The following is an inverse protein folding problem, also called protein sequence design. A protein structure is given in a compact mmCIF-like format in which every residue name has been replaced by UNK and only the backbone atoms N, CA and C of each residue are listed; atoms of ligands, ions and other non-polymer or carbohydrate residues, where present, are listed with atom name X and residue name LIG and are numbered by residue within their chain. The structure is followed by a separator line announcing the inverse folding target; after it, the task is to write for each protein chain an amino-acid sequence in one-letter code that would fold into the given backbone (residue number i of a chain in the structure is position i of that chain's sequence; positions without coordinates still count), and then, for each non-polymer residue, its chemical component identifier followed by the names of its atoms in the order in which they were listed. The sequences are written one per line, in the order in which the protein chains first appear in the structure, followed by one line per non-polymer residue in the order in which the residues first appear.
data_IF_848931977983
#
_entry.id   IF_848931977983
#
_cell.length_a   1.000
_cell.length_b   1.000
_cell.length_c   1.000
_cell.angle_alpha   90.00
_cell.angle_beta   90.00
_cell.angle_gamma   90.00
#
_symmetry.space_group_name_H-M   'P 1'
#
loop_
_entity.id
_entity.type
_entity.pdbx_description
1 polymer ?
#
# COMPACT_ATOMS: atom_id res chain seq x y z
N UNK A 1 -14.83 -5.47 10.91
CA UNK A 1 -14.44 -7.40 9.63
C UNK A 1 -14.36 -7.56 8.52
N UNK A 2 -13.77 -6.41 8.13
CA UNK A 2 -13.43 -6.52 6.97
C UNK A 2 -12.02 -7.00 6.76
N UNK A 3 -10.99 -6.29 7.60
CA UNK A 3 -9.74 -6.54 7.66
C UNK A 3 -9.40 -7.60 8.01
N UNK A 4 -9.77 -8.22 9.48
CA UNK A 4 -9.11 -9.81 9.65
C UNK A 4 -10.38 -10.74 9.51
N UNK A 5 -11.63 -10.68 9.00
CA UNK A 5 -12.85 -11.47 8.05
C UNK A 5 -13.93 -11.34 9.95
N UNK A 6 -14.67 -12.06 9.47
CA UNK A 6 -15.92 -11.60 10.85
C UNK A 6 -15.90 -12.54 11.71
N UNK A 7 -15.77 -14.05 11.76
CA UNK A 7 -15.41 -14.76 12.59
C UNK A 7 -14.80 -14.22 13.70
N UNK A 8 -13.44 -13.99 13.61
CA UNK A 8 -12.22 -13.25 13.85
C UNK A 8 -12.62 -11.81 14.67
N UNK A 9 -13.11 -11.20 14.22
CA UNK A 9 -13.68 -9.58 14.45
C UNK A 9 -14.57 -10.02 15.92
N UNK A 10 -15.89 -10.77 15.97
CA UNK A 10 -16.86 -11.30 16.41
C UNK A 10 -16.16 -11.79 17.71
N UNK A 11 -15.29 -12.65 17.76
CA UNK A 11 -14.47 -13.11 19.03
C UNK A 11 -13.94 -12.18 19.77
N UNK A 12 -12.53 -11.12 19.11
CA UNK A 12 -12.31 -10.14 19.72
C UNK A 12 -13.11 -9.38 20.65
N UNK A 13 -14.27 -8.46 19.51
CA UNK A 13 -14.80 -7.95 20.62
C UNK A 13 -15.94 -8.01 21.45
N UNK A 14 -16.65 -9.38 21.23
CA UNK A 14 -17.22 -9.82 22.45
C UNK A 14 -16.32 -10.72 24.06
N UNK A 15 -15.37 -11.00 23.62
CA UNK A 15 -14.49 -11.89 25.02
C UNK A 15 -13.51 -10.50 25.44
N UNK A 16 -12.81 -9.55 24.40
CA UNK A 16 -11.93 -8.10 24.85
C UNK A 16 -10.69 -9.40 25.21
N UNK A 17 -10.59 -10.43 24.65
CA UNK A 17 -8.94 -10.81 24.88
C UNK A 17 -7.77 -10.01 23.56
N UNK A 18 -6.83 -9.94 24.09
CA UNK A 18 -5.66 -9.23 24.20
C UNK A 18 -4.90 -10.04 22.73
N UNK A 19 -4.92 -9.57 21.50
CA UNK A 19 -4.37 -10.47 20.20
C UNK A 19 -2.60 -10.10 20.52
N UNK A 20 -2.24 -10.76 20.03
CA UNK A 20 -0.38 -11.18 19.51
C UNK A 20 -0.02 -10.62 18.58
N UNK A 21 1.06 -9.98 18.07
CA UNK A 21 1.54 -9.39 17.29
C UNK A 21 1.44 -10.81 16.16
N UNK A 22 1.96 -11.99 16.46
CA UNK A 22 2.18 -13.00 15.06
C UNK A 22 0.60 -13.38 14.90
N UNK A 23 -0.32 -13.15 15.54
CA UNK A 23 -1.74 -13.30 14.92
C UNK A 23 -2.41 -12.35 14.06
N UNK A 24 -1.63 -11.33 14.62
CA UNK A 24 -1.97 -9.78 13.68
C UNK A 24 -2.34 -10.27 12.27
N UNK A 25 -0.63 -10.59 12.33
CA UNK A 25 -0.18 -10.80 11.47
C UNK A 25 -0.60 -11.49 9.97
N UNK A 26 -0.89 -12.99 10.22
CA UNK A 26 -1.47 -14.00 10.09
C UNK A 26 -3.01 -13.51 9.51
N UNK A 27 -3.51 -12.88 10.16
CA UNK A 27 -4.83 -12.10 9.71
C UNK A 27 -4.86 -11.19 8.98
N UNK A 28 -3.95 -10.16 8.62
CA UNK A 28 -4.10 -9.40 7.72
C UNK A 28 -3.84 -8.06 8.50
N UNK A 29 -4.10 -8.11 9.81
CA UNK A 29 -4.27 -6.77 10.45
C UNK A 29 -3.04 -5.85 10.29
N UNK A 30 -1.81 -6.46 10.48
CA UNK A 30 -0.58 -5.97 10.42
C UNK A 30 0.41 -6.30 9.40
N UNK A 31 1.36 -5.81 8.22
CA UNK A 31 2.09 -6.31 7.39
C UNK A 31 3.14 -6.67 7.40
N UNK A 32 3.72 -6.57 9.24
CA UNK A 32 5.12 -6.90 9.19
C UNK A 32 5.12 -6.83 10.93
N UNK A 33 5.93 -8.10 11.61
CA UNK A 33 6.15 -8.03 13.06
C UNK A 33 7.68 -8.21 13.00
N UNK A 34 8.10 -7.31 13.69
CA UNK A 34 9.84 -7.38 13.59
C UNK A 34 10.34 -7.24 15.53
N UNK A 35 11.29 -7.38 15.76
CA UNK A 35 11.84 -7.08 17.14
C UNK A 35 11.55 -5.98 17.86
N UNK A 36 11.45 -5.85 18.75
CA UNK A 36 10.79 -4.38 19.67
C UNK A 36 12.23 -2.95 19.05
N UNK A 37 13.63 -4.05 19.40
CA UNK A 37 14.44 -2.71 19.29
C UNK A 37 14.73 -2.52 17.56
N UNK A 38 14.35 -3.27 16.91
CA UNK A 38 14.40 -2.91 15.53
C UNK A 38 13.27 -2.10 14.43
N UNK A 39 11.86 -1.59 15.32
CA UNK A 39 10.76 -1.17 15.00
C UNK A 39 11.12 0.15 14.43
N UNK A 40 11.90 0.96 14.55
CA UNK A 40 12.07 2.48 14.11
C UNK A 40 12.52 2.22 13.32
N UNK A 41 13.52 1.49 12.91
CA UNK A 41 14.75 1.25 11.46
C UNK A 41 14.08 0.68 10.93
N UNK A 42 13.36 -0.27 11.19
CA UNK A 42 12.30 -1.18 9.91
C UNK A 42 11.49 0.08 9.14
N UNK A 43 10.74 0.63 10.20
CA UNK A 43 9.90 1.98 9.79
C UNK A 43 10.07 2.47 8.64
N UNK A 44 11.25 3.16 9.19
CA UNK A 44 12.08 4.23 8.43
C UNK A 44 12.66 4.02 6.99
N UNK A 45 13.08 2.40 6.96
CA UNK A 45 13.47 2.28 5.79
C UNK A 45 12.38 1.72 4.79
N UNK A 46 11.15 1.33 5.51
CA UNK A 46 9.65 1.14 4.60
C UNK A 46 9.30 2.31 3.98
N UNK A 47 9.59 3.60 4.75
CA UNK A 47 9.17 4.81 4.65
C UNK A 47 9.82 5.73 3.51
N UNK A 48 11.32 5.17 3.74
CA UNK A 48 12.57 5.59 2.86
C UNK A 48 12.07 5.16 1.42
N UNK A 49 12.34 3.70 1.14
CA UNK A 49 11.13 3.02 -0.27
C UNK A 49 10.16 3.55 -1.02
N UNK A 50 9.11 3.92 0.28
CA UNK A 50 7.54 4.36 -0.59
C UNK A 50 8.21 6.27 -0.37
N UNK A 51 8.98 6.81 -0.03
CA UNK A 51 9.50 8.68 -0.61
C UNK A 51 10.12 8.17 -1.87
N UNK A 52 10.82 7.44 -2.06
CA UNK A 52 11.38 6.97 -3.50
C UNK A 52 10.51 6.53 -4.57
N UNK A 53 9.36 6.46 -4.14
CA UNK A 53 8.78 6.13 -5.69
C UNK A 53 8.08 7.92 -6.16
N UNK A 54 7.61 7.38 -7.31
CA UNK A 54 7.35 8.72 -7.74
C UNK A 54 5.76 9.58 -6.88
N UNK A 55 5.84 10.88 -6.28
CA UNK A 55 4.81 11.08 -5.33
C UNK A 55 3.25 11.11 -5.88
N UNK A 56 2.77 11.44 -7.30
CA UNK A 56 1.91 11.09 -7.57
C UNK A 56 1.31 9.89 -7.81
N UNK A 57 2.03 8.95 -7.87
CA UNK A 57 1.48 7.21 -8.44
C UNK A 57 1.27 6.71 -6.88
N UNK A 58 2.23 6.73 -5.77
CA UNK A 58 2.36 6.41 -4.62
C UNK A 58 0.54 6.90 -4.17
N UNK A 59 0.27 8.46 -4.69
CA UNK A 59 -0.91 8.89 -3.75
C UNK A 59 -1.86 8.09 -4.55
N UNK A 60 -2.03 7.89 -5.77
CA UNK A 60 -3.29 7.69 -6.84
C UNK A 60 -3.08 5.84 -6.56
N UNK A 61 -1.89 5.32 -6.19
CA UNK A 61 -2.61 3.96 -5.65
C UNK A 61 -2.77 3.77 -4.10
N UNK A 62 -2.51 4.49 -3.57
CA UNK A 62 -3.29 4.55 -2.25
C UNK A 62 -5.22 5.07 -2.29
N UNK A 63 -5.23 5.66 -3.36
CA UNK A 63 -6.48 6.16 -3.39
C UNK A 63 -7.73 5.10 -4.22
N UNK A 64 -6.69 4.80 -5.53
CA UNK A 64 -7.80 3.30 -5.96
C UNK A 64 -7.61 2.27 -4.98
N UNK A 65 -6.45 1.84 -3.97
CA UNK A 65 -6.99 0.45 -3.24
C UNK A 65 -8.31 1.11 -2.07
N UNK A 66 -8.32 2.13 -1.63
CA UNK A 66 -8.88 2.70 -0.91
C UNK A 66 -10.66 2.54 -1.50
N UNK A 67 -10.47 3.12 -2.72
CA UNK A 67 -11.98 2.88 -3.52
C UNK A 67 -12.45 1.88 -3.98
N UNK A 68 -11.11 0.71 -3.95
CA UNK A 68 -11.82 -0.55 -4.65
C UNK A 68 -12.26 -1.38 -3.23
N UNK A 69 -12.13 -0.95 -1.92
CA UNK A 69 -12.00 -2.26 -0.89
C UNK A 69 -13.49 -1.75 -0.46
N UNK A 70 -13.76 -0.27 -1.12
CA UNK A 70 -15.54 0.08 -0.28
C UNK A 70 -16.74 0.00 -1.73
N UNK A 71 -15.78 -0.53 -2.86
CA UNK A 71 -16.86 -0.63 -3.99
C UNK A 71 -16.69 -1.98 -4.70
N UNK A 72 -17.77 -2.59 -5.55
CA UNK A 72 -17.68 -3.80 -6.13
C UNK A 72 -16.40 -3.61 -7.27
N UNK A 73 -15.69 -5.01 -7.81
CA UNK A 73 -14.92 -5.34 -8.68
C UNK A 73 -14.75 -4.44 -9.67
N UNK A 74 -16.27 -4.38 -10.28
CA UNK A 74 -15.44 -3.95 -11.73
C UNK A 74 -15.77 -2.53 -11.50
N UNK A 75 -16.14 -1.45 -10.54
CA UNK A 75 -16.59 -0.13 -10.09
C UNK A 75 -14.92 0.42 -9.56
N UNK A 76 -13.85 -0.71 -8.96
CA UNK A 76 -12.78 -0.85 -8.15
C UNK A 76 -11.75 -0.78 -9.53
N UNK A 77 -11.83 -1.04 -10.38
CA UNK A 77 -11.41 -1.62 -12.19
C UNK A 77 -11.23 -0.49 -12.76
N UNK A 78 -12.56 0.44 -13.01
CA UNK A 78 -12.46 1.22 -13.47
C UNK A 78 -12.17 2.52 -13.43
N UNK A 79 -12.14 2.30 -11.81
CA UNK A 79 -11.30 3.74 -11.04
C UNK A 79 -10.17 3.93 -10.88
N UNK A 80 -9.66 2.32 -11.34
CA UNK A 80 -7.69 2.33 -10.81
C UNK A 80 -7.59 2.39 -12.30
N UNK A 81 -8.03 1.82 -13.24
CA UNK A 81 -7.87 2.28 -14.69
C UNK A 81 -7.61 3.94 -15.59
N UNK A 82 -8.89 4.71 -14.36
CA UNK A 82 -8.55 5.93 -14.79
C UNK A 82 -7.72 6.79 -14.15
N UNK A 83 -7.25 5.95 -12.85
CA UNK A 83 -6.20 6.52 -12.42
C UNK A 83 -4.86 6.36 -12.73
N UNK A 84 -4.99 5.04 -13.11
CA UNK A 84 -3.54 4.59 -14.31
C UNK A 84 -3.56 5.46 -15.74
N UNK A 85 -4.17 5.77 -16.29
CA UNK A 85 -4.57 6.42 -17.08
C UNK A 85 -3.74 7.71 -16.91
N UNK A 86 -4.26 8.61 -15.84
CA UNK A 86 -3.70 9.98 -15.38
C UNK A 86 -2.51 9.96 -15.06
N UNK A 87 -2.11 9.23 -15.02
CA UNK A 87 -0.07 8.82 -14.57
C UNK A 87 0.71 9.40 -16.10
N UNK A 88 0.15 8.37 -17.54
CA UNK A 88 0.79 9.04 -18.49
C UNK A 88 0.82 10.77 -18.36
N UNK A 89 0.57 11.74 -18.01
CA UNK A 89 0.49 12.70 -18.21
C UNK A 89 1.74 13.22 -17.48
N UNK A 90 2.28 12.43 -16.78
CA UNK A 90 3.44 12.97 -15.57
C UNK A 90 4.31 12.90 -16.01
N UNK A 91 5.83 13.63 -16.03
CA UNK A 91 6.65 13.55 -16.28
C UNK A 91 7.72 12.31 -15.58
N UNK A 92 7.36 11.68 -14.31
CA UNK A 92 7.82 10.64 -14.15
C UNK A 92 7.21 9.49 -14.34
N UNK A 93 6.27 9.27 -14.80
CA UNK A 93 5.93 8.15 -15.79
C UNK A 93 6.74 8.14 -16.79
N UNK A 94 7.61 8.79 -18.03
CA UNK A 94 8.12 9.05 -18.91
C UNK A 94 9.99 8.20 -18.44
N UNK A 95 10.54 9.10 -17.43
CA UNK A 95 11.30 8.74 -16.38
C UNK A 95 11.28 7.34 -16.65
N UNK A 96 10.08 6.66 -15.45
CA UNK A 96 10.25 6.19 -15.26
C UNK A 96 10.22 4.34 -16.09
N UNK A 97 9.57 4.74 -17.34
CA UNK A 97 9.90 4.03 -18.35
C UNK A 97 11.12 3.78 -19.10
N UNK A 98 11.80 5.18 -19.30
CA UNK A 98 12.93 5.25 -19.77
C UNK A 98 14.00 4.55 -19.21
N UNK A 99 14.22 4.99 -17.83
CA UNK A 99 14.83 4.57 -16.64
C UNK A 99 15.45 2.56 -16.85
N UNK A 100 13.82 2.24 -16.42
CA UNK A 100 13.57 1.04 -17.50
C UNK A 100 14.07 0.42 -18.29
N UNK A 101 14.27 1.27 -19.31
CA UNK A 101 14.57 0.71 -20.46
C UNK A 101 16.45 0.13 -20.36
N UNK A 102 16.48 1.48 -20.13
CA UNK A 102 17.86 2.01 -20.10
C UNK A 102 18.86 1.00 -18.83
N UNK A 103 18.04 0.64 -17.65
CA UNK A 103 18.26 -0.67 -16.53
C UNK A 103 18.96 0.90 -15.83
N UNK A 104 19.02 1.34 -15.75
CA UNK A 104 19.24 2.31 -14.50
C UNK A 104 18.61 2.76 -13.61
N UNK A 105 18.78 3.50 -12.20
CA UNK A 105 17.64 3.87 -11.38
C UNK A 105 17.04 4.98 -11.96
N UNK A 106 16.02 5.29 -11.38
CA UNK A 106 14.93 6.39 -11.87
C UNK A 106 14.94 7.79 -11.00
N UNK A 107 14.59 8.88 -11.69
CA UNK A 107 15.30 10.33 -10.65
C UNK A 107 13.53 10.85 -10.99
N UNK A 108 13.02 10.52 -9.70
CA UNK A 108 11.69 11.44 -9.54
C UNK A 108 11.61 12.63 -9.86
N UNK A 109 10.70 13.81 -10.44
CA UNK A 109 11.04 15.24 -9.92
C UNK A 109 9.49 15.53 -9.24
N UNK A 110 8.75 14.41 -9.34
CA UNK A 110 7.53 14.92 -8.65
C UNK A 110 6.41 16.34 -9.74
N UNK A 111 6.79 15.78 -11.26
CA UNK A 111 6.04 16.80 -12.20
C UNK A 111 5.29 15.81 -12.72
#
# INVERSE_FOLDING_TARGET
ARVIGKSKTMELCLTGRMMEAEEAERCGLVSRVVPADDLMDAARELARTIASMPLAAAMLTKEAIKVAYETPLSQGIQFERRMFQSLFSTDDQKEGMAAYVEKRSAHFKDK
#
